data_IF_849095941565
#
_entry.id   IF_849095941565
#
_cell.length_a   1.000
_cell.length_b   1.000
_cell.length_c   1.000
_cell.angle_alpha   90.00
_cell.angle_beta   90.00
_cell.angle_gamma   90.00
#
_symmetry.space_group_name_H-M   'P 1'
#
loop_
_entity.id
_entity.type
_entity.pdbx_description
1 polymer ?
#
# COMPACT_ATOMS: atom_id res chain seq x y z
N UNK A 1 35.92 -1.37 24.19
CA UNK A 1 35.37 -2.62 23.81
C UNK A 1 34.23 -3.07 24.66
N UNK A 2 32.75 -2.35 24.21
CA UNK A 2 31.32 -2.40 25.38
C UNK A 2 31.28 -4.39 24.75
N UNK A 3 30.62 -4.77 26.17
CA UNK A 3 30.63 -6.53 25.64
C UNK A 3 29.07 -5.94 25.10
N UNK A 4 28.40 -7.42 24.15
CA UNK A 4 27.25 -7.36 23.86
C UNK A 4 26.13 -7.97 25.46
N UNK A 5 26.41 -8.17 26.41
CA UNK A 5 25.69 -7.99 27.27
C UNK A 5 25.17 -6.69 28.06
N UNK A 6 26.05 -5.56 27.66
CA UNK A 6 25.44 -4.18 28.39
C UNK A 6 24.69 -3.50 27.37
N UNK A 7 24.95 -4.29 26.31
CA UNK A 7 23.69 -3.40 25.32
C UNK A 7 22.08 -4.31 25.63
N UNK A 8 22.26 -5.23 26.10
CA UNK A 8 20.62 -6.02 26.95
C UNK A 8 20.19 -5.56 27.66
N UNK A 9 20.83 -4.23 29.03
CA UNK A 9 20.47 -3.69 30.02
C UNK A 9 19.39 -2.70 30.13
N UNK A 10 19.20 -1.88 28.66
CA UNK A 10 18.75 -0.49 28.64
C UNK A 10 16.97 -0.72 28.67
N UNK A 11 16.81 -0.12 30.04
CA UNK A 11 15.09 -0.20 30.09
C UNK A 11 14.25 0.01 28.91
N UNK A 12 14.03 -0.78 28.06
CA UNK A 12 12.79 -0.48 27.03
C UNK A 12 11.69 -0.09 27.80
N UNK A 13 11.39 1.31 27.61
CA UNK A 13 9.74 1.53 27.83
C UNK A 13 8.78 0.22 27.11
N UNK A 14 7.94 -0.30 27.90
CA UNK A 14 7.00 -0.99 27.38
C UNK A 14 6.01 -0.33 26.53
N UNK A 15 6.34 -0.30 24.92
CA UNK A 15 5.85 -0.21 23.76
C UNK A 15 5.29 -1.57 23.68
N UNK A 16 3.98 -2.33 24.30
CA UNK A 16 3.21 -2.90 23.46
C UNK A 16 3.20 -2.74 22.38
N UNK A 17 3.93 -4.14 22.19
CA UNK A 17 4.57 -4.92 20.93
C UNK A 17 3.19 -5.27 20.07
N UNK A 18 1.96 -4.36 19.79
CA UNK A 18 1.41 -4.93 19.04
C UNK A 18 2.08 -5.04 17.46
N UNK A 19 2.34 -6.18 16.95
CA UNK A 19 3.23 -6.21 15.89
C UNK A 19 1.83 -6.86 15.13
N UNK A 20 1.60 -6.57 13.80
CA UNK A 20 0.94 -6.26 12.98
C UNK A 20 0.94 -6.77 11.32
N UNK A 21 0.56 -6.73 10.84
CA UNK A 21 0.72 -7.83 8.91
C UNK A 21 0.15 -7.09 8.10
N UNK A 22 0.65 -6.49 7.22
CA UNK A 22 0.27 -6.08 5.92
C UNK A 22 0.62 -7.09 4.64
N UNK A 23 -0.12 -6.81 3.46
CA UNK A 23 0.16 -7.55 2.26
C UNK A 23 0.77 -7.21 1.06
N UNK A 24 1.77 -7.40 0.71
CA UNK A 24 2.65 -7.10 -0.61
C UNK A 24 2.34 -7.86 -1.76
N UNK A 25 1.66 -8.05 -2.77
CA UNK A 25 1.61 -8.94 -3.74
C UNK A 25 2.38 -8.16 -4.70
N UNK A 26 3.37 -9.25 -4.93
CA UNK A 26 4.48 -8.75 -6.33
C UNK A 26 4.53 -10.26 -6.97
N UNK A 27 5.21 -9.76 -8.03
CA UNK A 27 5.89 -11.22 -9.16
C UNK A 27 7.08 -11.81 -8.39
N UNK A 28 7.09 -13.11 -8.90
CA UNK A 28 8.01 -14.25 -8.15
C UNK A 28 9.71 -13.67 -8.83
N UNK A 29 9.27 -13.46 -9.95
CA UNK A 29 10.94 -12.79 -10.14
C UNK A 29 11.14 -11.37 -9.23
N UNK A 30 10.78 -10.96 -8.91
CA UNK A 30 11.29 -10.12 -7.80
C UNK A 30 11.79 -10.71 -6.59
N UNK A 31 11.71 -11.90 -5.78
CA UNK A 31 12.07 -12.27 -4.93
C UNK A 31 13.36 -12.41 -4.57
N UNK A 32 14.12 -12.09 -5.67
CA UNK A 32 15.66 -12.25 -5.45
C UNK A 32 16.03 -10.76 -4.85
N UNK A 33 15.11 -9.54 -5.66
CA UNK A 33 16.19 -8.18 -5.32
C UNK A 33 15.28 -7.90 -3.80
N UNK A 34 14.35 -8.72 -3.18
CA UNK A 34 14.06 -8.72 -1.56
C UNK A 34 14.86 -8.95 -0.62
N UNK A 35 16.02 -10.03 -1.00
CA UNK A 35 16.66 -9.91 0.02
C UNK A 35 17.48 -9.45 0.36
N UNK A 36 17.72 -8.22 -0.20
CA UNK A 36 18.89 -6.96 0.24
C UNK A 36 17.80 -6.25 0.65
N UNK A 37 16.07 -6.32 0.43
CA UNK A 37 14.96 -5.33 1.90
C UNK A 37 13.89 -5.09 0.12
N UNK A 38 12.88 -4.81 0.61
CA UNK A 38 11.62 -4.87 -0.70
C UNK A 38 11.49 -3.02 -0.73
N UNK A 39 12.33 -2.76 -1.66
CA UNK A 39 12.40 -1.20 -1.84
C UNK A 39 11.08 -0.79 -3.21
N UNK A 40 10.69 0.52 -3.10
CA UNK A 40 9.80 0.86 -4.10
C UNK A 40 10.28 0.16 -5.70
N UNK A 41 8.91 0.29 -6.34
CA UNK A 41 9.03 -0.17 -7.52
C UNK A 41 8.68 0.42 -8.67
N UNK A 42 9.08 1.97 -8.47
CA UNK A 42 8.36 3.37 -9.20
C UNK A 42 9.50 2.89 -10.59
N UNK A 43 9.57 2.54 -11.48
CA UNK A 43 10.32 2.36 -12.36
C UNK A 43 9.58 1.59 -13.26
N UNK A 44 8.01 1.43 -13.29
CA UNK A 44 7.57 0.91 -14.24
C UNK A 44 6.31 1.59 -14.66
N UNK A 45 5.96 3.03 -13.86
CA UNK A 45 4.70 3.52 -14.12
C UNK A 45 4.63 4.18 -15.65
N UNK A 46 3.73 4.97 -16.47
CA UNK A 46 3.31 5.98 -17.17
C UNK A 46 3.93 7.53 -16.95
N UNK A 47 4.37 8.41 -17.37
CA UNK A 47 4.38 9.39 -17.03
C UNK A 47 3.63 10.29 -16.14
N UNK A 48 2.48 9.77 -16.78
CA UNK A 48 1.42 10.67 -16.44
C UNK A 48 1.31 9.97 -14.65
N UNK A 49 1.14 8.52 -14.30
CA UNK A 49 1.48 7.92 -13.07
C UNK A 49 2.55 8.43 -12.35
N UNK A 50 3.44 9.36 -12.66
CA UNK A 50 5.03 9.24 -12.07
C UNK A 50 4.43 11.00 -11.72
N UNK A 51 3.68 11.73 -12.81
CA UNK A 51 3.04 13.19 -12.35
C UNK A 51 2.30 13.03 -10.98
N UNK A 52 1.09 12.34 -11.27
CA UNK A 52 0.18 12.24 -10.27
C UNK A 52 0.73 11.68 -8.82
N UNK A 53 1.45 10.84 -8.61
CA UNK A 53 2.31 10.44 -7.84
C UNK A 53 2.88 11.57 -7.06
N UNK A 54 3.62 12.28 -7.76
CA UNK A 54 4.47 13.05 -7.35
C UNK A 54 3.33 14.29 -6.84
N UNK A 55 2.58 15.27 -7.82
CA UNK A 55 1.13 15.83 -6.98
C UNK A 55 0.85 15.40 -5.72
N UNK A 56 0.33 14.24 -5.41
CA UNK A 56 0.03 13.97 -4.28
C UNK A 56 0.99 13.95 -2.72
N UNK A 57 2.32 13.30 -3.71
CA UNK A 57 3.23 13.42 -2.74
C UNK A 57 3.71 15.44 -2.26
N UNK A 58 2.81 16.25 -3.22
CA UNK A 58 3.15 17.91 -2.91
C UNK A 58 2.00 18.53 -2.00
N UNK A 59 1.07 17.61 -2.13
CA UNK A 59 0.02 18.08 -0.70
C UNK A 59 -0.50 17.04 0.19
N UNK A 60 0.91 16.24 0.25
CA UNK A 60 0.72 15.45 1.62
C UNK A 60 0.31 16.36 2.82
N UNK A 61 -0.20 15.85 3.75
CA UNK A 61 -0.28 16.76 5.21
C UNK A 61 0.96 15.97 5.77
N UNK A 62 1.78 17.26 6.51
CA UNK A 62 3.27 17.35 6.95
C UNK A 62 3.37 15.95 8.49
N UNK A 63 2.02 15.47 9.24
CA UNK A 63 2.05 14.46 9.91
C UNK A 63 2.18 13.05 9.33
N UNK A 64 1.85 13.24 8.17
CA UNK A 64 1.98 11.96 6.73
C UNK A 64 4.24 12.14 6.50
N UNK A 65 4.24 12.91 6.22
CA UNK A 65 5.65 13.45 6.24
C UNK A 65 6.82 13.21 6.98
N UNK A 66 6.54 13.53 8.16
CA UNK A 66 7.32 13.12 9.22
C UNK A 66 7.02 11.43 9.28
N UNK A 67 6.28 10.65 8.88
CA UNK A 67 6.14 9.18 9.15
C UNK A 67 7.25 8.54 7.71
N UNK A 68 7.55 9.55 6.65
CA UNK A 68 8.27 8.75 6.38
C UNK A 68 7.65 8.49 5.34
N UNK A 69 6.23 8.55 5.08
CA UNK A 69 4.98 8.06 4.10
C UNK A 69 5.26 9.17 2.72
N UNK A 70 5.51 8.27 1.31
CA UNK A 70 5.71 8.41 0.54
C UNK A 70 5.12 8.21 -0.81
N UNK A 71 3.85 8.71 -1.27
CA UNK A 71 3.41 7.43 -2.63
C UNK A 71 4.47 7.07 -3.50
N UNK A 72 5.29 8.01 -3.68
CA UNK A 72 6.98 8.49 -4.68
C UNK A 72 7.26 7.28 -4.36
N UNK A 73 7.92 7.01 -3.03
CA UNK A 73 8.38 5.95 -2.56
C UNK A 73 8.09 4.92 -1.22
N UNK A 74 6.78 4.87 -0.81
CA UNK A 74 6.28 3.73 -0.16
C UNK A 74 6.46 2.14 -0.93
N UNK A 75 6.29 1.12 -0.57
CA UNK A 75 5.41 0.02 -0.67
C UNK A 75 3.68 0.23 -0.82
N UNK A 76 2.86 -0.77 -1.84
CA UNK A 76 1.90 -0.18 -1.48
C UNK A 76 1.48 -2.07 -1.21
N UNK A 77 0.40 -2.00 0.07
CA UNK A 77 0.19 -3.34 0.33
C UNK A 77 -0.83 -3.50 0.76
N UNK A 78 -1.84 -4.80 0.95
CA UNK A 78 -3.55 -4.46 1.46
C UNK A 78 -3.38 -4.88 2.85
N UNK A 79 -4.16 -4.51 3.68
CA UNK A 79 -4.73 -4.37 4.84
C UNK A 79 -5.17 -5.55 5.58
N UNK A 80 -4.95 -6.60 4.60
CA UNK A 80 -5.32 -8.06 4.72
C UNK A 80 -5.13 -9.10 3.86
N UNK A 81 -5.17 -10.43 4.33
CA UNK A 81 -5.10 -11.02 3.45
C UNK A 81 -5.59 -11.67 2.40
N UNK A 82 -6.74 -11.05 1.86
CA UNK A 82 -7.62 -11.10 1.14
C UNK A 82 -7.45 -10.60 -0.73
N UNK A 83 -5.81 -11.10 -0.70
CA UNK A 83 -4.83 -11.33 -2.10
C UNK A 83 -5.37 -12.28 -2.94
N UNK A 84 -6.45 -13.41 -2.50
CA UNK A 84 -6.98 -14.63 -3.29
C UNK A 84 -7.67 -13.72 -4.44
N UNK A 85 -8.51 -12.30 -4.28
CA UNK A 85 -9.11 -11.71 -5.39
C UNK A 85 -8.12 -10.93 -6.53
N UNK A 86 -7.03 -10.64 -6.18
CA UNK A 86 -6.19 -9.82 -6.57
C UNK A 86 -5.34 -11.08 -7.87
N UNK A 87 -5.39 -12.54 -7.02
CA UNK A 87 -4.98 -13.76 -7.70
C UNK A 87 -5.81 -13.59 -8.82
N UNK A 88 -7.23 -14.29 -8.46
CA UNK A 88 -7.97 -14.35 -9.98
C UNK A 88 -8.16 -13.70 -10.83
N UNK A 89 -7.78 -11.89 -10.41
CA UNK A 89 -7.97 -11.09 -11.92
C UNK A 89 -7.20 -10.67 -12.70
N UNK A 90 -6.03 -11.70 -12.42
CA UNK A 90 -4.54 -10.94 -12.64
C UNK A 90 -3.66 -12.15 -12.99
N UNK A 91 -4.60 -13.47 -12.77
CA UNK A 91 -3.64 -14.86 -13.63
C UNK A 91 -4.35 -15.10 -14.69
N UNK A 92 -3.64 -15.98 -15.58
CA UNK A 92 -3.68 -16.42 -17.11
C UNK A 92 -3.80 -17.88 -16.94
N UNK A 93 -4.68 -18.78 -17.49
CA UNK A 93 -4.84 -20.25 -17.81
C UNK A 93 -3.05 -20.33 -18.17
N UNK A 94 -2.71 -21.71 -18.09
CA UNK A 94 -0.93 -21.99 -17.63
C UNK A 94 -0.58 -22.11 -18.87
N UNK A 95 -0.76 -21.95 -20.73
CA UNK A 95 -0.06 -22.05 -21.43
C UNK A 95 0.27 -20.87 -21.80
N UNK A 96 0.04 -19.74 -21.07
CA UNK A 96 0.28 -18.44 -21.70
C UNK A 96 1.30 -17.34 -20.81
N UNK A 97 1.78 -18.02 -19.51
CA UNK A 97 2.36 -16.71 -18.89
C UNK A 97 3.72 -17.27 -17.99
N UNK A 98 4.62 -16.45 -17.88
CA UNK A 98 5.86 -16.62 -17.63
C UNK A 98 6.61 -16.44 -16.16
N UNK A 99 5.79 -15.97 -15.47
CA UNK A 99 6.03 -15.57 -14.13
C UNK A 99 4.66 -15.75 -13.05
N UNK A 100 4.37 -15.63 -12.07
CA UNK A 100 3.53 -15.92 -10.79
C UNK A 100 3.88 -14.71 -9.69
N UNK A 101 2.35 -14.54 -9.22
CA UNK A 101 2.21 -13.79 -8.13
C UNK A 101 2.84 -14.28 -6.90
N UNK A 102 2.80 -13.11 -6.06
CA UNK A 102 3.70 -14.11 -4.79
C UNK A 102 3.29 -12.52 -3.38
N UNK A 103 2.60 -13.18 -2.66
CA UNK A 103 2.09 -12.61 -1.19
C UNK A 103 3.30 -12.62 -0.66
N UNK A 104 3.96 -11.50 -0.37
CA UNK A 104 4.39 -10.96 1.46
C UNK A 104 3.82 -10.58 2.05
N UNK A 105 3.62 -10.91 2.92
CA UNK A 105 3.39 -10.22 3.96
C UNK A 105 4.97 -9.40 5.09
N UNK A 106 4.56 -8.15 5.51
CA UNK A 106 5.03 -7.40 6.22
C UNK A 106 4.62 -6.68 6.94
N UNK A 107 5.72 -7.50 8.32
CA UNK A 107 5.53 -7.09 9.58
C UNK A 107 5.59 -5.48 9.70
N UNK A 108 4.76 -4.48 10.22
CA UNK A 108 4.37 -3.04 10.51
C UNK A 108 3.78 -2.82 11.52
N UNK A 109 4.43 -1.53 12.10
CA UNK A 109 4.23 -0.64 13.70
C UNK A 109 2.40 -0.02 12.74
N UNK A 110 1.39 -0.69 13.06
CA UNK A 110 0.21 -0.40 12.47
C UNK A 110 -0.46 1.42 12.76
N UNK A 111 0.17 1.89 14.09
CA UNK A 111 0.17 3.32 14.05
C UNK A 111 1.49 4.02 13.28
N UNK A 112 2.43 3.64 12.50
CA UNK A 112 3.49 4.17 11.51
C UNK A 112 2.80 4.23 9.80
N UNK A 113 1.77 3.44 9.32
CA UNK A 113 1.69 3.05 8.38
C UNK A 113 0.34 3.73 7.75
N UNK A 114 0.09 3.89 6.83
CA UNK A 114 -1.38 5.12 6.70
C UNK A 114 -1.83 4.43 5.48
N UNK A 115 -3.59 3.66 5.90
CA UNK A 115 -3.94 3.48 5.06
C UNK A 115 -5.08 4.38 4.42
N UNK A 116 -5.24 4.13 2.78
CA UNK A 116 -5.39 5.09 1.88
C UNK A 116 -6.54 4.42 0.90
N UNK A 117 -7.90 5.08 0.29
CA UNK A 117 -8.69 5.02 -1.08
C UNK A 117 -8.12 4.74 -2.10
N UNK A 118 -7.76 4.14 -3.10
CA UNK A 118 -6.87 4.03 -4.28
C UNK A 118 -8.35 4.82 -5.41
N UNK A 119 -9.13 4.35 -4.62
CA UNK A 119 -10.87 4.70 -6.15
C UNK A 119 -10.65 6.21 -6.55
N UNK A 120 -9.85 7.44 -5.81
CA UNK A 120 -10.24 8.28 -6.36
C UNK A 120 -9.28 8.54 -7.10
N UNK A 121 -7.93 7.79 -7.55
CA UNK A 121 -6.83 8.21 -8.11
C UNK A 121 -6.89 8.26 -9.43
N UNK A 122 -7.54 7.35 -9.77
CA UNK A 122 -8.54 7.58 -11.46
C UNK A 122 -8.80 9.06 -11.73
N UNK A 123 -9.34 9.70 -11.26
CA UNK A 123 -9.92 10.92 -11.30
C UNK A 123 -8.68 12.19 -11.45
N UNK A 124 -8.06 11.91 -10.74
CA UNK A 124 -6.20 12.22 -10.84
C UNK A 124 -5.73 12.54 -12.24
N UNK A 125 -5.42 11.09 -12.55
CA UNK A 125 -4.81 10.72 -13.84
C UNK A 125 -5.74 11.39 -14.74
N UNK A 126 -6.50 11.01 -14.83
CA UNK A 126 -7.70 11.82 -16.18
C UNK A 126 -7.25 13.00 -16.11
N UNK A 127 -7.46 13.91 -15.27
CA UNK A 127 -7.05 15.06 -15.01
C UNK A 127 -6.02 15.79 -15.81
N UNK A 128 -4.69 14.62 -15.85
CA UNK A 128 -3.28 15.14 -15.93
C UNK A 128 -3.08 14.45 -17.45
N UNK A 129 -3.62 13.36 -17.78
CA UNK A 129 -3.63 12.75 -19.09
C UNK A 129 -4.18 13.87 -20.24
N UNK A 130 -2.74 13.84 -21.04
CA UNK A 130 -2.27 14.60 -22.41
C UNK A 130 -2.06 15.59 -22.35
N UNK A 131 -1.90 16.21 -20.85
CA UNK A 131 -1.67 18.19 -20.59
C UNK A 131 -0.06 17.77 -20.32
N UNK A 132 0.72 18.09 -21.10
CA UNK A 132 2.11 18.81 -21.69
C UNK A 132 2.26 20.30 -20.31
N UNK A 133 1.62 21.04 -20.18
CA UNK A 133 1.65 21.95 -18.84
C UNK A 133 1.85 21.76 -17.77
N UNK A 134 3.02 22.31 -17.19
CA UNK A 134 3.94 22.51 -15.96
C UNK A 134 3.23 22.16 -14.37
N UNK A 135 1.75 22.87 -14.95
CA UNK A 135 1.21 23.35 -13.83
C UNK A 135 -0.44 22.31 -13.85
N UNK A 136 -0.69 21.93 -12.23
CA UNK A 136 -1.74 20.87 -12.15
C UNK A 136 -2.88 21.31 -12.49
N UNK A 137 -4.14 21.60 -12.24
CA UNK A 137 -5.25 21.74 -12.39
C UNK A 137 -5.89 21.89 -11.09
N UNK A 138 -6.16 22.68 -10.85
CA UNK A 138 -6.98 23.10 -9.43
C UNK A 138 -7.90 21.63 -8.95
N UNK A 139 -9.09 20.80 -9.82
CA UNK A 139 -9.63 19.69 -9.15
C UNK A 139 -8.66 18.49 -9.16
N UNK A 140 -7.43 18.66 -9.66
CA UNK A 140 -6.70 17.44 -9.61
C UNK A 140 -5.80 17.64 -7.97
N UNK A 141 -5.45 19.14 -7.82
CA UNK A 141 -5.25 19.42 -6.37
C UNK A 141 -6.17 18.83 -5.73
N UNK A 142 -7.24 19.28 -5.51
CA UNK A 142 -8.44 18.83 -5.03
C UNK A 142 -8.69 17.17 -4.72
N UNK A 143 -8.65 16.69 -5.73
CA UNK A 143 -8.66 15.39 -5.11
C UNK A 143 -7.43 14.87 -4.63
N UNK A 144 -6.15 15.00 -4.88
CA UNK A 144 -5.22 14.56 -4.00
C UNK A 144 -5.10 14.87 -2.97
N UNK A 145 -5.63 16.23 -2.49
CA UNK A 145 -5.99 16.80 -1.00
C UNK A 145 -6.93 15.60 -0.44
N UNK A 146 -8.15 15.70 -1.31
CA UNK A 146 -9.42 14.44 -0.57
C UNK A 146 -8.73 13.12 -0.25
N UNK A 147 -7.75 12.61 -1.17
CA UNK A 147 -7.12 11.26 -0.70
C UNK A 147 -6.60 11.33 0.27
N UNK A 148 -5.19 12.25 0.80
CA UNK A 148 -4.78 12.14 2.11
C UNK A 148 -5.58 12.82 3.23
N UNK A 149 -7.11 13.62 2.88
CA UNK A 149 -8.00 13.70 4.36
C UNK A 149 -8.81 12.26 4.49
N UNK A 150 -8.90 11.84 3.81
CA UNK A 150 -9.51 9.91 4.02
C UNK A 150 -8.73 9.18 4.65
N UNK A 151 -7.35 9.65 5.02
CA UNK A 151 -6.50 8.31 5.07
C UNK A 151 -6.60 8.28 6.87
N UNK A 152 -6.04 7.12 6.91
CA UNK A 152 -5.97 6.94 8.48
C UNK A 152 -4.65 5.76 8.63
N UNK A 153 -4.57 5.67 10.13
CA UNK A 153 -3.38 4.85 10.80
C UNK A 153 -4.25 3.53 10.14
N UNK A 154 -3.30 2.33 10.35
CA UNK A 154 -3.90 0.70 9.97
C UNK A 154 -4.59 0.43 11.15
N UNK A 155 -4.24 1.03 12.51
CA UNK A 155 -4.80 0.75 13.83
C UNK A 155 -6.67 1.34 13.77
N UNK A 156 -6.54 2.97 13.12
CA UNK A 156 -7.89 3.45 13.46
C UNK A 156 -8.54 2.78 12.17
N UNK A 157 -8.03 2.27 10.70
CA UNK A 157 -8.45 1.68 10.02
C UNK A 157 -9.62 0.70 10.68
N UNK A 158 -8.43 -0.38 11.44
CA UNK A 158 -9.48 -1.56 10.98
C UNK A 158 -10.07 -2.14 12.66
N UNK A 159 -9.95 -0.59 13.21
CA UNK A 159 -10.39 -0.14 14.52
C UNK A 159 -12.27 0.27 14.02
N UNK A 160 -12.03 0.71 12.97
CA UNK A 160 -12.93 1.55 11.99
C UNK A 160 -13.65 0.88 11.20
N UNK A 161 -13.33 -0.21 10.37
CA UNK A 161 -13.80 -0.43 9.12
C UNK A 161 -14.31 -2.35 9.00
N UNK A 162 -14.95 -2.63 9.14
CA UNK A 162 -15.08 -4.10 8.97
C UNK A 162 -14.81 -4.69 7.21
N UNK A 163 -14.45 -5.76 7.17
CA UNK A 163 -13.73 -6.47 5.70
C UNK A 163 -14.95 -6.93 4.85
N UNK A 164 -15.12 -6.51 3.60
CA UNK A 164 -16.48 -7.61 3.36
C UNK A 164 -15.68 -7.45 1.67
N UNK A 165 -15.64 -8.95 1.41
CA UNK A 165 -15.08 -9.70 0.35
C UNK A 165 -16.52 -10.18 -0.72
N UNK A 166 -16.38 -9.82 -1.83
CA UNK A 166 -17.53 -9.81 -2.57
C UNK A 166 -17.04 -9.93 -4.27
N UNK A 167 -17.75 -10.44 -5.15
CA UNK A 167 -17.42 -10.95 -6.32
C UNK A 167 -16.35 -10.17 -6.94
N UNK A 168 -16.67 -8.37 -6.61
CA UNK A 168 -16.19 -7.53 -7.58
C UNK A 168 -15.08 -6.95 -6.96
N UNK A 169 -14.76 -7.66 -5.94
CA UNK A 169 -13.79 -7.46 -5.00
C UNK A 169 -13.69 -6.74 -3.37
N UNK A 170 -12.18 -6.34 -2.79
CA UNK A 170 -12.62 -6.34 -1.89
C UNK A 170 -13.37 -4.76 -1.36
N UNK A 171 -14.16 -4.82 -0.67
CA UNK A 171 -14.25 -3.26 -0.24
C UNK A 171 -14.58 -3.39 1.63
N UNK A 172 -13.98 -2.32 2.02
CA UNK A 172 -14.39 -2.18 3.57
C UNK A 172 -15.65 -0.97 3.71
N UNK A 173 -16.30 -1.35 4.54
CA UNK A 173 -17.51 -0.61 5.32
C UNK A 173 -17.39 -0.43 6.68
N UNK A 174 -17.82 1.28 6.75
CA UNK A 174 -17.51 1.58 8.20
C UNK A 174 -18.32 0.83 9.31
N UNK A 175 -17.56 0.76 10.58
CA UNK A 175 -18.80 0.17 11.35
C UNK A 175 -19.72 0.91 11.79
N UNK A 176 -20.64 0.14 12.55
CA UNK A 176 -22.55 1.41 12.81
C UNK A 176 -21.88 2.44 13.98
N UNK A 177 -20.93 1.95 15.01
CA UNK A 177 -20.31 2.91 16.47
C UNK A 177 -18.89 4.32 15.88
N UNK A 178 -18.90 4.18 14.45
CA UNK A 178 -17.27 4.87 14.11
C UNK A 178 -18.13 6.50 13.27
N UNK A 179 -17.22 7.28 14.00
CA UNK A 179 -17.69 8.46 13.46
C UNK A 179 -18.10 8.85 12.07
N UNK A 180 -19.34 9.79 11.99
CA UNK A 180 -19.96 10.24 10.74
C UNK A 180 -19.09 10.87 9.67
N UNK A 181 -17.60 11.11 10.21
CA UNK A 181 -16.61 12.27 9.50
C UNK A 181 -15.79 11.40 8.52
N UNK A 182 -15.68 10.23 8.84
CA UNK A 182 -14.86 9.15 8.30
C UNK A 182 -15.96 8.73 7.12
N UNK A 183 -15.13 8.46 5.85
CA UNK A 183 -15.71 7.62 4.82
C UNK A 183 -16.81 6.23 5.16
N UNK A 184 -18.02 6.13 4.46
CA UNK A 184 -18.83 5.35 4.99
C UNK A 184 -18.26 4.23 3.82
N UNK A 185 -17.52 4.43 3.23
CA UNK A 185 -16.43 3.10 2.62
C UNK A 185 -15.31 3.12 2.02
N UNK A 186 -14.30 2.49 2.33
CA UNK A 186 -13.30 2.37 1.02
C UNK A 186 -13.75 1.39 0.01
N UNK A 187 -13.01 1.62 -1.30
CA UNK A 187 -13.62 0.85 -2.29
C UNK A 187 -12.51 -0.20 -3.07
N UNK A 188 -11.30 0.48 -2.77
CA UNK A 188 -9.93 0.06 -2.72
C UNK A 188 -9.01 0.26 -2.05
N UNK A 189 -9.08 -0.17 -0.62
CA UNK A 189 -8.24 -0.31 0.19
C UNK A 189 -6.48 -0.14 0.23
N UNK A 190 -5.56 0.75 0.51
CA UNK A 190 -4.19 0.09 0.10
C UNK A 190 -3.67 0.79 1.20
N UNK A 191 -2.21 -0.13 1.63
CA UNK A 191 -1.39 0.88 2.96
C UNK A 191 -0.43 1.13 2.24
N UNK A 192 0.01 1.91 2.25
CA UNK A 192 1.32 3.00 2.64
C UNK A 192 2.15 2.27 3.59
N UNK A 193 3.54 1.26 3.02
CA UNK A 193 4.55 1.20 3.91
C UNK A 193 5.59 2.09 3.51
N UNK A 194 6.46 2.60 4.43
CA UNK A 194 7.60 3.40 4.48
C UNK A 194 8.51 2.41 3.41
N UNK A 195 9.37 2.80 2.35
CA UNK A 195 10.50 1.41 1.95
C UNK A 195 12.23 2.92 2.26
N UNK A 196 12.50 1.60 2.23
CA UNK A 196 13.15 0.53 1.76
C UNK A 196 12.86 -0.55 3.55
N UNK A 197 11.47 -1.71 3.08
CA UNK A 197 11.86 -2.52 4.54
C UNK A 197 12.60 -3.64 4.32
N UNK A 198 13.13 -3.76 5.72
CA UNK A 198 14.29 -4.35 6.78
C UNK A 198 13.59 -6.02 5.55
N UNK A 199 14.65 -6.84 5.02
CA UNK A 199 14.29 -8.36 4.72
C UNK A 199 13.71 -8.83 6.19
N UNK A 200 14.20 -8.72 7.53
CA UNK A 200 13.60 -9.87 8.42
C UNK A 200 12.68 -9.36 8.77
N UNK A 201 11.78 -8.25 8.28
CA UNK A 201 9.93 -8.01 8.47
C UNK A 201 9.26 -8.69 7.24
N UNK A 202 10.10 -9.48 6.53
CA UNK A 202 9.04 -10.37 5.48
C UNK A 202 8.78 -11.45 5.39
N UNK A 203 7.43 -11.89 4.90
CA UNK A 203 7.83 -13.33 5.02
C UNK A 203 6.92 -13.51 3.50
N UNK A 204 7.11 -14.59 2.97
CA UNK A 204 6.17 -14.99 1.62
C UNK A 204 5.62 -16.20 2.65
N UNK A 205 4.00 -15.38 1.89
CA UNK A 205 3.14 -16.53 2.07
C UNK A 205 2.37 -17.51 1.61
N UNK A 206 1.77 -16.54 0.06
CA UNK A 206 1.62 -17.21 -1.02
C UNK A 206 1.85 -17.49 -2.00
N UNK A 207 1.81 -18.16 -3.17
CA UNK A 207 1.89 -18.00 -4.68
C UNK A 207 0.51 -17.94 -5.37
N UNK A 208 0.24 -17.79 -5.99
CA UNK A 208 -0.54 -17.65 -7.27
C UNK A 208 -0.45 -19.16 -8.17
N UNK A 209 -1.70 -20.70 -8.24
CA UNK A 209 -2.12 -21.38 -8.79
C UNK A 209 -1.18 -21.20 -10.27
N UNK A 210 -1.61 -20.14 -10.96
CA UNK A 210 -1.81 -20.16 -12.08
C UNK A 210 -1.22 -18.60 -12.64
N UNK A 211 -0.25 -18.72 -13.48
CA UNK A 211 1.11 -17.54 -14.13
C UNK A 211 -0.32 -15.71 -14.14
N UNK A 212 0.68 -15.01 -14.18
CA UNK A 212 0.16 -13.54 -14.35
C UNK A 212 -0.44 -13.34 -15.62
N UNK A 213 -1.19 -12.98 -16.41
CA UNK A 213 -1.85 -12.51 -17.27
C UNK A 213 -0.68 -11.43 -17.97
N UNK A 214 -0.63 -11.76 -19.41
CA UNK A 214 0.60 -11.10 -20.38
C UNK A 214 0.39 -9.50 -20.15
N UNK A 215 -0.86 -8.83 -19.69
CA UNK A 215 -1.13 -7.46 -19.20
C UNK A 215 -1.88 -7.83 -17.70
N UNK A 216 -1.10 -6.86 -17.14
CA UNK A 216 -0.87 -6.59 -15.12
C UNK A 216 -2.30 -5.41 -15.70
N UNK A 217 -3.87 -5.74 -15.31
CA UNK A 217 -4.28 -4.26 -14.14
C UNK A 217 -4.44 -4.63 -12.85
N UNK A 218 -3.52 -3.41 -12.39
CA UNK A 218 -3.19 -3.14 -11.39
C UNK A 218 -4.23 -2.37 -10.48
#
# INVERSE_FOLDING_TARGET
MVSLETLARLPTKPHTDERDFVYHVTLRSRLGDIVSGLASNQSRGSQDWQRMENLMDLVRPDCIACMGISRVSSIYALPDSSVEAIYAKNTAPLKNGKDFLVTLEIEVDPENVIVCDAANISFIVGGIRGRRKARFSKTSVEYAQRYWQASLSLKDFRCSYSLEVNKSGLRCVRKPNVSEQLPYTFIYPEVLVPAPVNPGRLRWVSSSARPVKEYLDW
#
